data_IF_774977314251
#
_entry.id   IF_774977314251
#
_cell.length_a   1.000
_cell.length_b   1.000
_cell.length_c   1.000
_cell.angle_alpha   90.00
_cell.angle_beta   90.00
_cell.angle_gamma   90.00
#
_symmetry.space_group_name_H-M   'P 1'
#
loop_
_entity.id
_entity.type
_entity.pdbx_description
1 polymer ?
#
# COMPACT_ATOMS: atom_id res chain seq x y z
N UNK A 1 -12.07 -23.49 -7.96
CA UNK A 1 -11.96 -21.86 -7.61
C UNK A 1 -12.12 -21.27 -8.69
N UNK A 2 -12.91 -20.28 -8.74
CA UNK A 2 -13.77 -19.48 -9.44
C UNK A 2 -12.66 -17.91 -9.09
N UNK A 3 -11.93 -17.09 -9.88
CA UNK A 3 -11.47 -15.91 -9.96
C UNK A 3 -12.37 -14.60 -9.52
N UNK A 4 -11.73 -14.09 -8.85
CA UNK A 4 -12.76 -13.30 -8.08
C UNK A 4 -11.84 -11.94 -8.80
N UNK A 5 -11.49 -11.62 -9.73
CA UNK A 5 -12.14 -10.35 -10.22
C UNK A 5 -13.24 -10.69 -10.66
N UNK A 6 -13.97 -9.39 -10.08
CA UNK A 6 -15.32 -9.15 -10.32
C UNK A 6 -15.63 -9.13 -12.17
N UNK A 7 -15.55 -9.93 -12.74
CA UNK A 7 -15.87 -10.35 -13.81
C UNK A 7 -17.48 -11.02 -14.01
N UNK A 8 -18.29 -10.16 -13.39
CA UNK A 8 -19.45 -10.51 -13.52
C UNK A 8 -20.55 -11.34 -15.34
N UNK A 9 -20.65 -12.57 -15.22
CA UNK A 9 -21.10 -13.09 -16.67
C UNK A 9 -22.60 -12.01 -16.27
N UNK A 10 -23.16 -12.28 -17.64
CA UNK A 10 -24.48 -11.72 -18.13
C UNK A 10 -25.17 -12.48 -17.57
N UNK A 11 -25.40 -13.74 -17.02
CA UNK A 11 -26.27 -14.72 -16.79
C UNK A 11 -26.48 -15.35 -15.24
N UNK A 12 -25.85 -14.15 -14.00
CA UNK A 12 -25.78 -15.20 -13.14
C UNK A 12 -26.95 -14.63 -12.47
N UNK A 13 -28.25 -15.67 -11.90
CA UNK A 13 -29.32 -15.01 -11.05
C UNK A 13 -29.43 -15.12 -9.77
N UNK A 14 -29.75 -13.99 -9.07
CA UNK A 14 -29.97 -13.06 -8.15
C UNK A 14 -28.98 -13.80 -6.70
N UNK A 15 -27.66 -13.28 -6.63
CA UNK A 15 -27.16 -13.22 -4.99
C UNK A 15 -27.78 -11.79 -4.67
N UNK A 16 -28.30 -11.70 -3.75
CA UNK A 16 -28.67 -10.46 -3.14
C UNK A 16 -27.60 -10.28 -2.75
N UNK A 17 -26.70 -9.15 -2.80
CA UNK A 17 -26.38 -7.74 -2.46
C UNK A 17 -25.87 -6.81 -3.20
N UNK A 18 -26.59 -6.53 -4.11
CA UNK A 18 -25.78 -4.86 -4.78
C UNK A 18 -27.37 -4.26 -5.33
N UNK A 19 -27.54 -2.91 -4.77
CA UNK A 19 -28.41 -2.12 -5.77
C UNK A 19 -27.85 -2.40 -6.99
N UNK A 20 -29.43 -2.75 -7.51
CA UNK A 20 -28.92 -2.39 -9.13
C UNK A 20 -29.10 -1.10 -9.75
N UNK A 21 -28.95 -0.78 -10.82
CA UNK A 21 -28.75 0.26 -11.83
C UNK A 21 -27.69 1.73 -11.74
N UNK A 22 -26.58 1.78 -12.18
CA UNK A 22 -26.19 2.40 -13.40
C UNK A 22 -24.87 1.68 -13.59
N UNK A 23 -24.01 0.78 -13.76
CA UNK A 23 -22.84 0.83 -14.00
C UNK A 23 -22.32 -0.37 -14.44
N UNK A 24 -23.30 -1.61 -14.74
CA UNK A 24 -23.07 -2.96 -15.08
C UNK A 24 -22.60 -2.83 -16.56
N UNK A 25 -23.53 -1.97 -17.40
CA UNK A 25 -23.44 -2.21 -18.76
C UNK A 25 -22.43 -1.59 -19.17
N UNK A 26 -21.09 -1.19 -18.95
CA UNK A 26 -19.96 -0.66 -19.47
C UNK A 26 -19.55 -1.97 -20.32
N UNK A 27 -19.00 -1.96 -21.24
CA UNK A 27 -18.17 -2.96 -22.25
C UNK A 27 -16.82 -2.91 -21.07
N UNK A 28 -16.30 -4.09 -21.04
CA UNK A 28 -15.08 -4.21 -20.50
C UNK A 28 -13.73 -3.61 -21.33
N UNK A 29 -13.95 -3.30 -22.55
CA UNK A 29 -12.56 -2.56 -23.49
C UNK A 29 -13.64 -1.68 -24.45
N UNK A 30 -12.79 -0.51 -25.10
CA UNK A 30 -12.98 0.96 -25.47
C UNK A 30 -14.28 0.42 -26.81
N UNK A 31 -14.88 1.53 -26.99
CA UNK A 31 -15.44 1.36 -28.30
C UNK A 31 -15.42 0.93 -29.59
N UNK A 32 -15.32 -0.51 -29.96
CA UNK A 32 -14.67 -0.88 -30.75
C UNK A 32 -14.62 -2.33 -31.14
N UNK A 33 -14.26 -3.03 -29.53
CA UNK A 33 -13.93 -4.57 -30.46
C UNK A 33 -14.77 -5.23 -29.31
N UNK A 34 -16.02 -5.81 -30.23
CA UNK A 34 -17.15 -6.78 -29.71
C UNK A 34 -15.98 -8.23 -30.12
N UNK A 35 -15.43 -8.66 -29.23
CA UNK A 35 -14.89 -10.27 -28.65
C UNK A 35 -16.08 -10.86 -27.84
N UNK A 36 -15.40 -12.25 -27.66
CA UNK A 36 -16.30 -13.50 -27.16
C UNK A 36 -16.42 -12.32 -25.60
N UNK A 37 -15.17 -12.50 -25.22
CA UNK A 37 -14.90 -11.68 -23.94
C UNK A 37 -15.78 -10.50 -23.55
N UNK A 38 -15.32 -9.98 -24.33
CA UNK A 38 -16.65 -8.66 -24.28
C UNK A 38 -18.36 -8.86 -24.19
N UNK A 39 -18.27 -10.08 -24.32
CA UNK A 39 -19.91 -10.33 -24.39
C UNK A 39 -19.86 -11.24 -23.13
N UNK A 40 -18.54 -11.55 -22.30
CA UNK A 40 -19.18 -12.75 -21.37
C UNK A 40 -18.68 -11.74 -19.66
N UNK A 41 -17.65 -10.41 -20.29
CA UNK A 41 -16.93 -10.16 -19.14
C UNK A 41 -17.42 -8.40 -18.93
N UNK A 42 -17.99 -8.10 -17.59
CA UNK A 42 -18.05 -6.66 -17.09
C UNK A 42 -17.54 -6.05 -15.68
N UNK A 43 -16.57 -5.41 -15.94
CA UNK A 43 -15.78 -4.70 -14.43
C UNK A 43 -16.95 -4.43 -13.48
N UNK A 44 -17.24 -4.80 -12.35
CA UNK A 44 -17.98 -4.83 -11.50
C UNK A 44 -17.56 -3.64 -10.14
N UNK A 45 -17.79 -3.69 -8.98
CA UNK A 45 -17.57 -2.94 -7.83
C UNK A 45 -16.05 -3.35 -7.63
N UNK A 46 -15.54 -1.75 -7.36
CA UNK A 46 -13.77 -2.05 -6.86
C UNK A 46 -13.90 -3.36 -5.71
N UNK A 47 -12.73 -4.25 -5.53
CA UNK A 47 -12.47 -5.07 -4.56
C UNK A 47 -11.51 -4.57 -3.96
N UNK A 48 -10.89 -3.47 -3.89
CA UNK A 48 -10.24 -2.75 -2.47
C UNK A 48 -10.54 -2.70 -1.15
N UNK A 49 -9.69 -3.25 0.06
CA UNK A 49 -9.74 -3.44 1.18
C UNK A 49 -10.80 -1.97 1.76
N UNK A 50 -10.46 -0.79 1.12
CA UNK A 50 -10.63 0.23 1.65
C UNK A 50 -12.33 0.24 1.80
N UNK A 51 -12.82 0.04 0.52
CA UNK A 51 -13.88 0.35 0.46
C UNK A 51 -15.09 -1.04 1.44
N UNK A 52 -14.31 -1.94 2.06
CA UNK A 52 -14.95 -3.13 2.77
C UNK A 52 -14.65 -3.84 4.11
N UNK A 53 -13.09 -2.76 4.46
CA UNK A 53 -12.74 -3.54 5.83
C UNK A 53 -13.61 -2.89 6.50
N UNK A 54 -13.12 -2.65 8.73
CA UNK A 54 -13.79 -2.30 9.59
C UNK A 54 -15.48 -1.64 9.47
N UNK A 55 -16.50 -2.63 8.79
CA UNK A 55 -17.61 -2.31 8.55
C UNK A 55 -18.34 -1.72 7.55
N UNK A 56 -17.49 -1.31 6.60
CA UNK A 56 -17.39 -0.24 5.78
C UNK A 56 -18.51 -1.54 4.51
N UNK A 57 -18.70 -2.34 4.76
CA UNK A 57 -19.42 -3.56 3.66
C UNK A 57 -20.92 -3.49 4.12
N UNK A 58 -21.25 -2.78 4.79
CA UNK A 58 -22.62 -2.35 5.25
C UNK A 58 -23.30 -0.83 4.87
N UNK A 59 -22.15 -0.38 4.45
CA UNK A 59 -22.47 1.15 4.09
C UNK A 59 -23.02 0.98 2.96
N UNK A 60 -24.01 2.13 2.60
CA UNK A 60 -24.42 2.42 0.99
C UNK A 60 -23.56 3.43 0.69
N UNK A 61 -22.49 3.23 -0.10
CA UNK A 61 -21.20 4.13 -1.05
C UNK A 61 -21.12 3.75 -2.31
N UNK A 62 -20.60 4.32 -2.70
CA UNK A 62 -20.22 4.35 -4.44
C UNK A 62 -19.31 3.31 -4.27
N UNK A 63 -18.74 2.75 -4.86
CA UNK A 63 -17.81 1.13 -5.20
C UNK A 63 -17.65 1.21 -6.51
N UNK A 64 -17.56 1.97 -6.88
CA UNK A 64 -17.22 1.92 -8.81
C UNK A 64 -18.35 0.85 -10.40
N UNK A 65 -17.95 0.93 -11.12
CA UNK A 65 -16.45 1.26 -11.85
C UNK A 65 -17.14 3.00 -11.99
N UNK A 66 -15.82 3.96 -11.41
CA UNK A 66 -15.53 4.88 -11.58
C UNK A 66 -15.49 5.30 -13.48
N UNK A 67 -15.70 6.78 -14.15
CA UNK A 67 -15.30 6.84 -15.46
C UNK A 67 -13.97 7.55 -15.41
N UNK A 68 -13.03 7.90 -14.31
CA UNK A 68 -12.06 8.96 -14.20
C UNK A 68 -11.91 8.94 -12.67
N UNK A 69 -10.05 9.28 -12.75
CA UNK A 69 -9.31 9.45 -11.42
C UNK A 69 -10.34 10.12 -11.00
N UNK A 70 -10.68 11.58 -10.67
CA UNK A 70 -11.54 12.14 -10.08
C UNK A 70 -13.15 11.56 -9.44
N UNK A 71 -13.61 10.92 -10.11
CA UNK A 71 -14.63 10.24 -9.24
C UNK A 71 -14.21 9.20 -8.49
N UNK A 72 -13.26 8.59 -8.55
CA UNK A 72 -12.49 7.46 -7.91
C UNK A 72 -12.62 8.82 -6.39
N UNK A 73 -11.39 9.62 -6.66
CA UNK A 73 -11.21 10.10 -5.86
C UNK A 73 -12.04 10.70 -4.88
N UNK A 74 -13.07 11.31 -4.90
CA UNK A 74 -14.27 11.66 -4.75
C UNK A 74 -15.32 10.46 -3.82
N UNK A 75 -15.15 9.34 -4.65
CA UNK A 75 -15.25 8.27 -4.05
C UNK A 75 -15.23 7.71 -2.14
N UNK A 76 -13.65 7.83 -2.38
CA UNK A 76 -12.79 7.75 -0.84
C UNK A 76 -13.21 8.89 -0.06
N UNK A 77 -13.51 10.05 -0.19
CA UNK A 77 -13.56 11.35 0.25
C UNK A 77 -14.98 10.64 0.94
N UNK A 78 -15.95 10.30 0.51
CA UNK A 78 -16.92 10.10 0.56
C UNK A 78 -17.35 8.81 1.50
N UNK A 79 -16.66 7.90 1.48
CA UNK A 79 -16.50 6.87 2.03
C UNK A 79 -16.21 6.64 3.38
N UNK A 80 -14.64 7.41 3.18
CA UNK A 80 -14.28 8.35 4.34
C UNK A 80 -15.06 8.92 5.17
N UNK A 81 -15.89 9.47 4.67
CA UNK A 81 -17.07 10.36 5.36
C UNK A 81 -18.22 9.87 5.84
N UNK A 82 -18.74 8.79 5.24
CA UNK A 82 -19.81 8.02 5.71
C UNK A 82 -19.41 7.00 6.83
N UNK A 83 -17.67 6.57 6.36
CA UNK A 83 -17.24 5.53 7.57
C UNK A 83 -17.97 6.70 8.92
N UNK A 84 -17.09 8.25 9.19
CA UNK A 84 -17.16 8.22 10.34
C UNK A 84 -18.66 8.75 10.99
N UNK A 85 -19.87 8.88 9.98
CA UNK A 85 -21.17 9.47 10.19
C UNK A 85 -21.61 7.79 10.84
N UNK A 86 -20.97 6.99 10.18
CA UNK A 86 -21.30 5.53 11.19
C UNK A 86 -21.29 5.10 12.10
N UNK A 87 -20.09 6.19 12.78
CA UNK A 87 -19.62 5.37 14.07
C UNK A 87 -18.33 4.61 13.83
N UNK A 88 -17.69 4.36 12.70
CA UNK A 88 -16.85 3.11 12.17
C UNK A 88 -15.73 3.58 12.38
N UNK A 89 -15.38 4.54 12.20
CA UNK A 89 -14.28 5.47 12.02
C UNK A 89 -14.38 6.49 13.54
N UNK A 90 -13.44 6.47 14.38
CA UNK A 90 -13.36 7.55 15.22
C UNK A 90 -13.38 8.57 14.80
N UNK A 91 -13.46 9.81 15.47
CA UNK A 91 -13.40 11.65 14.91
C UNK A 91 -13.28 12.28 16.13
N UNK A 92 -12.21 12.46 16.72
CA UNK A 92 -12.11 13.26 18.03
C UNK A 92 -11.90 14.27 17.83
N UNK A 93 -12.94 15.04 18.40
CA UNK A 93 -12.99 16.87 17.97
C UNK A 93 -13.56 17.44 17.23
N UNK A 94 -13.58 16.65 15.67
CA UNK A 94 -13.85 16.58 14.81
C UNK A 94 -12.97 16.74 13.03
N UNK A 95 -11.96 16.57 13.76
CA UNK A 95 -10.27 16.12 13.34
C UNK A 95 -10.15 15.62 11.78
N UNK A 96 -11.16 14.40 12.10
CA UNK A 96 -10.70 13.62 10.68
C UNK A 96 -11.98 14.32 10.07
N UNK A 97 -13.11 14.66 10.29
CA UNK A 97 -14.06 15.47 9.19
C UNK A 97 -13.02 16.67 8.38
N UNK A 98 -13.03 17.03 9.72
CA UNK A 98 -11.83 18.73 8.60
C UNK A 98 -11.07 17.91 7.79
N UNK A 99 -9.80 16.53 8.01
CA UNK A 99 -8.86 17.06 6.87
C UNK A 99 -9.70 16.05 5.91
N UNK A 100 -10.68 15.31 5.98
CA UNK A 100 -11.42 14.54 4.67
C UNK A 100 -12.27 16.37 4.15
N UNK A 101 -12.81 17.51 4.71
CA UNK A 101 -13.17 18.51 3.76
C UNK A 101 -11.96 19.23 3.00
N UNK A 102 -10.72 18.99 3.48
CA UNK A 102 -9.56 19.50 2.79
C UNK A 102 -9.01 18.71 1.69
N UNK A 103 -9.59 17.47 2.06
CA UNK A 103 -9.28 16.80 0.99
C UNK A 103 -10.44 16.26 -0.42
N UNK A 104 -11.36 17.02 -0.48
CA UNK A 104 -12.57 17.00 -1.20
C UNK A 104 -11.85 18.41 -1.71
N UNK A 105 -11.16 19.21 -1.38
CA UNK A 105 -11.12 20.90 -1.98
C UNK A 105 -10.16 20.01 -2.64
N UNK A 106 -9.28 19.75 -2.57
CA UNK A 106 -7.86 19.50 -3.10
C UNK A 106 -7.91 18.24 -4.48
N UNK A 107 -9.01 17.75 -4.30
CA UNK A 107 -9.43 16.89 -5.51
C UNK A 107 -9.66 17.34 -6.73
N UNK A 108 -10.13 18.28 -6.94
CA UNK A 108 -10.00 18.96 -8.10
C UNK A 108 -8.55 19.42 -8.99
N UNK A 109 -7.35 19.55 -8.43
CA UNK A 109 -6.20 19.62 -8.93
C UNK A 109 -5.31 18.47 -8.60
N UNK A 110 -5.56 17.48 -7.54
CA UNK A 110 -4.81 16.46 -7.93
C UNK A 110 -5.29 15.32 -8.93
N UNK A 111 -6.58 15.80 -9.16
CA UNK A 111 -6.58 14.60 -10.05
C UNK A 111 -6.53 14.77 -11.86
N UNK A 112 -4.97 14.37 -11.72
CA UNK A 112 -4.81 14.26 -13.30
C UNK A 112 -5.54 14.02 -14.58
N UNK A 113 -5.59 14.76 -15.93
CA UNK A 113 -6.40 14.60 -16.78
C UNK A 113 -6.73 13.06 -17.34
N UNK A 114 -7.23 12.42 -17.46
CA UNK A 114 -7.98 10.97 -17.63
C UNK A 114 -5.76 10.22 -18.02
N UNK A 115 -6.12 9.45 -16.76
CA UNK A 115 -4.58 8.25 -16.94
C UNK A 115 -5.93 6.93 -17.61
N UNK A 116 -4.53 6.04 -17.93
CA UNK A 116 -5.00 4.79 -18.14
C UNK A 116 -5.30 4.03 -16.83
N UNK A 117 -6.45 3.63 -16.69
CA UNK A 117 -7.06 2.54 -15.57
C UNK A 117 -6.08 1.00 -16.09
N UNK A 118 -5.58 0.46 -15.13
CA UNK A 118 -4.70 -0.75 -15.75
C UNK A 118 -5.01 -1.37 -14.42
N UNK A 119 -4.90 -2.74 -14.78
CA UNK A 119 -5.10 -3.95 -13.94
C UNK A 119 -3.74 -4.38 -13.67
N UNK A 120 -3.20 -4.92 -12.55
CA UNK A 120 -2.08 -4.55 -12.13
C UNK A 120 -1.91 -5.91 -11.15
N UNK A 121 -0.94 -6.61 -11.02
CA UNK A 121 -0.84 -7.91 -9.88
C UNK A 121 -0.43 -7.67 -8.74
N UNK A 122 -1.22 -7.72 -8.20
CA UNK A 122 -1.08 -6.84 -6.40
C UNK A 122 0.18 -7.57 -5.21
N UNK A 123 0.24 -8.92 -5.86
CA UNK A 123 1.30 -9.86 -5.33
C UNK A 123 2.35 -10.52 -6.26
N UNK A 124 2.42 -10.11 -7.24
CA UNK A 124 3.39 -10.92 -7.88
C UNK A 124 4.99 -11.90 -7.49
N UNK A 125 4.41 -11.99 -6.38
CA UNK A 125 6.24 -12.99 -6.09
C UNK A 125 6.10 -14.33 -7.02
N UNK A 126 7.35 -14.99 -6.51
CA UNK A 126 8.11 -15.98 -7.20
C UNK A 126 7.11 -17.35 -7.12
N UNK A 127 6.12 -17.73 -5.64
CA UNK A 127 5.27 -18.41 -5.71
C UNK A 127 3.93 -18.26 -6.43
N UNK A 128 3.65 -16.99 -6.88
CA UNK A 128 2.35 -17.12 -7.81
C UNK A 128 2.85 -17.30 -9.09
N UNK A 129 4.07 -17.84 -9.73
CA UNK A 129 4.34 -17.54 -10.64
C UNK A 129 4.86 -19.39 -10.77
N UNK A 130 3.48 -19.65 -12.02
CA UNK A 130 3.88 -21.39 -12.33
C UNK A 130 4.46 -21.71 -13.71
N UNK A 131 5.66 -22.36 -13.39
CA UNK A 131 6.08 -22.80 -14.47
C UNK A 131 6.38 -24.12 -14.64
N UNK A 132 5.88 -24.78 -16.49
CA UNK A 132 5.80 -26.14 -16.22
C UNK A 132 7.83 -26.31 -16.84
N UNK A 133 7.88 -27.56 -17.16
CA UNK A 133 9.41 -27.97 -17.56
C UNK A 133 9.46 -29.53 -16.81
N UNK A 134 10.15 -30.32 -16.85
CA UNK A 134 11.01 -31.78 -17.07
C UNK A 134 12.15 -30.91 -15.70
N UNK A 135 12.04 -30.78 -14.67
CA UNK A 135 12.98 -31.06 -13.14
C UNK A 135 13.66 -32.09 -13.10
N UNK A 136 14.47 -32.32 -13.97
CA UNK A 136 15.52 -33.29 -13.73
C UNK A 136 16.87 -32.49 -13.61
N UNK A 137 16.83 -32.76 -12.18
CA UNK A 137 17.99 -32.25 -11.36
C UNK A 137 19.52 -32.80 -11.66
N UNK A 138 20.14 -32.84 -13.20
CA UNK A 138 20.87 -33.19 -13.74
C UNK A 138 20.93 -31.99 -15.04
N UNK A 139 19.87 -31.60 -15.57
CA UNK A 139 19.76 -31.06 -16.67
C UNK A 139 20.13 -29.52 -16.12
N UNK A 140 20.88 -29.02 -16.47
CA UNK A 140 21.90 -27.30 -16.13
C UNK A 140 20.97 -26.40 -17.11
N UNK A 141 20.31 -26.89 -18.17
CA UNK A 141 19.44 -26.18 -19.28
C UNK A 141 18.18 -25.49 -18.96
N UNK A 142 18.01 -24.35 -18.58
CA UNK A 142 17.06 -23.92 -18.11
C UNK A 142 15.89 -23.47 -19.43
N UNK A 143 15.82 -23.48 -20.35
CA UNK A 143 15.59 -23.46 -21.62
C UNK A 143 14.19 -24.67 -22.01
N UNK A 144 14.29 -25.52 -20.74
CA UNK A 144 13.06 -26.42 -20.67
C UNK A 144 11.77 -26.08 -20.62
N UNK A 145 11.60 -25.14 -19.38
CA UNK A 145 10.95 -24.55 -18.74
C UNK A 145 9.79 -23.29 -19.30
N UNK A 146 8.91 -23.11 -19.44
CA UNK A 146 7.46 -22.74 -20.06
C UNK A 146 7.36 -22.16 -18.98
N UNK A 147 6.61 -20.76 -18.80
CA UNK A 147 5.42 -19.44 -18.22
C UNK A 147 4.10 -20.69 -18.97
N UNK A 148 3.52 -21.40 -17.52
CA UNK A 148 2.46 -21.99 -17.59
C UNK A 148 1.10 -21.40 -17.06
N UNK A 149 1.42 -20.19 -15.32
CA UNK A 149 0.32 -19.22 -15.13
C UNK A 149 0.98 -19.13 -14.32
N UNK A 150 -0.01 -17.31 -13.90
CA UNK A 150 0.21 -16.38 -13.11
C UNK A 150 -1.05 -16.56 -12.34
N UNK A 151 -1.07 -16.98 -11.15
CA UNK A 151 -1.85 -16.98 -9.99
C UNK A 151 -2.11 -16.08 -9.06
N UNK A 152 -3.44 -16.06 -7.95
CA UNK A 152 -3.54 -15.20 -7.30
C UNK A 152 -3.73 -13.93 -7.21
N UNK A 153 -4.47 -13.89 -8.33
CA UNK A 153 -4.85 -12.35 -9.12
C UNK A 153 -6.71 -12.20 -7.81
N UNK A 154 -6.50 -12.47 -6.49
CA UNK A 154 -7.43 -11.88 -5.52
C UNK A 154 -6.99 -10.30 -5.59
N UNK A 155 -7.90 -10.01 -5.18
CA UNK A 155 -7.79 -8.26 -4.81
C UNK A 155 -7.24 -7.73 -6.16
N UNK A 156 -6.50 -8.16 -6.94
CA UNK A 156 -6.85 -7.62 -8.42
C UNK A 156 -7.78 -6.22 -8.76
N UNK A 157 -7.26 -4.77 -9.02
CA UNK A 157 -8.67 -4.05 -8.81
C UNK A 157 -8.13 -3.39 -10.54
N UNK A 158 -8.73 -2.15 -10.95
CA UNK A 158 -8.66 -1.39 -12.34
C UNK A 158 -8.83 -0.09 -11.59
N UNK A 159 -7.40 0.79 -11.34
CA UNK A 159 -6.87 1.96 -11.21
C UNK A 159 -6.23 2.50 -11.74
N UNK A 160 -5.92 3.84 -11.74
CA UNK A 160 -5.04 4.96 -12.85
C UNK A 160 -3.57 4.00 -12.29
N UNK A 161 -2.53 4.08 -13.50
CA UNK A 161 -1.60 3.30 -13.14
C UNK A 161 -0.72 3.73 -12.03
N UNK A 162 -0.48 4.86 -12.03
CA UNK A 162 0.10 4.99 -11.20
C UNK A 162 0.16 5.03 -9.37
N UNK A 163 -0.87 4.67 -8.88
CA UNK A 163 -1.71 4.16 -7.68
C UNK A 163 -1.39 2.82 -7.61
N UNK A 164 -0.84 1.80 -8.96
CA UNK A 164 -0.39 0.34 -8.79
C UNK A 164 0.46 -0.14 -8.96
N UNK A 165 0.99 0.55 -10.08
CA UNK A 165 2.52 0.39 -10.37
C UNK A 165 3.67 0.34 -9.26
N UNK A 166 4.12 -0.72 -9.01
CA UNK A 166 5.16 -1.56 -8.22
C UNK A 166 6.14 -2.34 -9.01
N UNK A 167 7.61 -2.33 -8.77
CA UNK A 167 8.28 -3.76 -8.84
C UNK A 167 7.76 -4.77 -8.90
N UNK A 168 7.34 -5.70 -9.28
CA UNK A 168 7.10 -6.90 -8.34
C UNK A 168 8.04 -7.72 -7.79
N UNK A 169 7.29 -8.25 -6.39
CA UNK A 169 8.48 -8.91 -5.59
C UNK A 169 9.41 -9.37 -6.19
N UNK A 170 9.14 -10.61 -6.95
CA UNK A 170 9.58 -11.23 -7.69
C UNK A 170 10.95 -10.95 -8.61
N UNK A 171 11.15 -9.86 -8.85
CA UNK A 171 11.43 -8.97 -9.69
C UNK A 171 12.76 -7.69 -8.71
N UNK A 172 12.33 -7.56 -7.24
CA UNK A 172 12.80 -6.76 -6.25
C UNK A 172 14.30 -7.55 -5.55
N UNK A 173 15.08 -6.13 -5.53
CA UNK A 173 16.14 -6.99 -4.55
C UNK A 173 16.67 -5.71 -3.86
N UNK A 174 16.87 -5.68 -2.55
CA UNK A 174 16.98 -4.77 -1.48
C UNK A 174 18.75 -4.98 -1.27
N UNK A 175 19.75 -4.30 -1.87
CA UNK A 175 21.26 -4.47 -1.41
C UNK A 175 21.76 -4.58 -0.11
N UNK A 176 20.94 -3.55 1.01
CA UNK A 176 21.19 -3.53 2.49
C UNK A 176 20.97 -4.83 3.06
N UNK A 177 20.10 -5.42 2.37
CA UNK A 177 19.22 -7.02 3.40
C UNK A 177 20.26 -8.05 3.16
N UNK A 178 20.70 -7.63 1.80
CA UNK A 178 21.80 -9.12 1.19
C UNK A 178 23.21 -8.65 1.07
N UNK A 179 24.01 -8.39 2.39
CA UNK A 179 25.65 -7.63 2.45
C UNK A 179 26.54 -8.24 1.14
N UNK A 180 26.44 -9.88 1.00
CA UNK A 180 27.29 -11.22 0.11
C UNK A 180 27.07 -10.76 -1.20
N UNK A 181 26.10 -9.87 -1.53
CA UNK A 181 25.76 -9.30 -3.25
C UNK A 181 25.96 -7.70 -3.56
N UNK A 182 26.87 -7.54 -4.44
CA UNK A 182 27.07 -5.94 -4.80
C UNK A 182 26.40 -5.76 -5.87
N UNK A 183 25.41 -5.24 -5.96
CA UNK A 183 23.88 -4.71 -6.92
C UNK A 183 24.09 -3.30 -7.07
N UNK A 184 24.17 -2.95 -7.93
CA UNK A 184 23.96 -1.01 -8.61
C UNK A 184 23.12 -1.33 -9.91
N UNK A 185 21.79 -0.30 -9.62
CA UNK A 185 21.12 -0.12 -10.73
C UNK A 185 21.75 -0.20 -11.92
N UNK A 186 23.20 -0.04 -12.40
CA UNK A 186 23.66 -0.24 -14.07
C UNK A 186 24.70 -0.67 -13.83
N UNK A 187 25.14 -1.75 -12.73
CA UNK A 187 25.90 -2.53 -13.10
C UNK A 187 25.60 -3.93 -12.87
N UNK A 188 26.68 -4.83 -13.62
CA UNK A 188 26.17 -6.06 -13.22
C UNK A 188 25.60 -6.90 -12.00
N UNK A 189 25.14 -7.85 -11.82
CA UNK A 189 25.37 -8.23 -10.07
C UNK A 189 26.73 -9.22 -9.91
N UNK A 190 27.11 -9.20 -8.69
CA UNK A 190 28.01 -10.21 -8.76
C UNK A 190 28.30 -10.69 -7.28
N UNK A 191 29.19 -11.61 -6.80
CA UNK A 191 29.34 -11.60 -5.23
C UNK A 191 30.41 -10.57 -4.08
N UNK A 192 29.88 -10.58 -3.46
CA UNK A 192 31.08 -9.73 -2.57
C UNK A 192 32.28 -10.20 -2.46
N UNK A 193 33.34 -9.00 -1.82
CA UNK A 193 34.74 -9.21 -1.69
C UNK A 193 34.86 -10.28 -0.96
N UNK A 194 35.46 -11.35 -1.05
CA UNK A 194 35.65 -12.73 0.17
C UNK A 194 34.90 -13.60 -0.02
N UNK A 195 34.14 -13.89 -1.01
CA UNK A 195 32.74 -14.87 -0.88
C UNK A 195 34.23 -16.41 -1.14
N UNK A 196 35.09 -16.21 -1.69
CA UNK A 196 36.24 -17.47 -1.73
C UNK A 196 36.17 -17.82 -0.29
N UNK A 197 36.38 -17.28 0.58
CA UNK A 197 36.44 -17.87 2.10
C UNK A 197 35.50 -17.55 3.20
N UNK A 198 33.90 -17.63 2.44
CA UNK A 198 32.92 -17.66 2.85
C UNK A 198 32.76 -19.62 3.45
N UNK A 199 31.88 -19.96 4.70
CA UNK A 199 31.49 -21.36 4.97
C UNK A 199 30.22 -21.79 3.67
N UNK A 200 30.06 -22.68 3.19
CA UNK A 200 29.20 -23.44 2.08
C UNK A 200 28.07 -23.04 2.40
N UNK A 201 27.40 -22.46 3.93
CA UNK A 201 25.85 -22.52 3.78
C UNK A 201 25.81 -20.68 3.54
N UNK A 202 26.65 -19.65 3.93
CA UNK A 202 26.97 -18.07 3.37
C UNK A 202 27.17 -18.40 1.73
N UNK A 203 28.01 -19.30 1.15
CA UNK A 203 28.21 -19.22 -0.16
C UNK A 203 27.02 -19.92 -1.17
N UNK A 204 26.43 -20.77 -0.35
CA UNK A 204 24.72 -21.16 -1.23
C UNK A 204 23.74 -20.15 -0.71
N UNK A 205 23.55 -19.38 0.26
CA UNK A 205 22.65 -18.18 0.34
C UNK A 205 23.06 -17.19 -0.32
N UNK A 206 24.59 -16.54 -0.71
CA UNK A 206 25.11 -15.60 -1.37
C UNK A 206 24.78 -16.17 -3.02
N UNK A 207 25.21 -17.22 -3.49
CA UNK A 207 24.30 -17.74 -4.69
C UNK A 207 22.53 -17.58 -4.78
N UNK A 208 22.13 -17.64 -4.16
CA UNK A 208 20.97 -17.79 -3.93
C UNK A 208 20.44 -16.29 -4.08
N UNK A 209 20.67 -15.57 -3.58
CA UNK A 209 20.64 -13.74 -3.59
C UNK A 209 21.25 -13.14 -4.74
N UNK A 210 22.59 -13.82 -4.97
CA UNK A 210 22.88 -13.59 -6.18
C UNK A 210 21.40 -13.77 -7.32
N UNK A 211 21.24 -15.04 -7.83
CA UNK A 211 20.07 -15.13 -8.39
C UNK A 211 18.78 -14.70 -8.19
N UNK A 212 18.89 -13.87 -7.11
CA UNK A 212 17.48 -12.65 -7.15
C UNK A 212 17.68 -11.40 -7.59
N UNK A 213 19.71 -10.89 -7.55
CA UNK A 213 19.94 -9.60 -8.07
C UNK A 213 19.48 -10.05 -9.64
N UNK A 214 20.14 -11.12 -10.14
CA UNK A 214 20.48 -11.09 -11.51
C UNK A 214 19.07 -10.89 -12.61
N UNK A 215 17.84 -11.64 -11.63
CA UNK A 215 16.68 -11.11 -12.11
C UNK A 215 16.03 -10.16 -11.91
N UNK A 216 16.56 -9.45 -11.27
CA UNK A 216 15.83 -7.56 -10.62
C UNK A 216 16.56 -6.75 -11.78
N UNK A 217 17.77 -7.18 -11.88
CA UNK A 217 19.07 -6.36 -13.38
C UNK A 217 18.44 -6.94 -14.76
N UNK A 218 18.07 -8.04 -14.47
CA UNK A 218 17.27 -8.60 -16.11
C UNK A 218 16.11 -7.82 -16.57
N UNK A 219 15.31 -8.45 -15.36
CA UNK A 219 13.64 -7.49 -15.41
C UNK A 219 13.93 -5.80 -15.94
N UNK A 220 14.54 -5.54 -15.02
CA UNK A 220 15.16 -3.77 -15.44
C UNK A 220 15.50 -3.45 -16.95
N UNK A 221 16.31 -4.39 -17.10
CA UNK A 221 16.95 -3.93 -18.32
C UNK A 221 15.95 -4.53 -19.95
N UNK A 222 15.10 -5.32 -19.92
CA UNK A 222 14.15 -5.74 -20.65
C UNK A 222 12.90 -4.89 -20.86
N UNK A 223 12.57 -4.61 -19.41
CA UNK A 223 11.60 -3.05 -19.11
C UNK A 223 11.81 -1.58 -20.11
N UNK A 224 13.08 -1.84 -19.86
CA UNK A 224 13.67 -0.34 -20.36
C UNK A 224 14.01 -1.00 -21.86
N UNK A 225 14.04 -1.87 -22.46
CA UNK A 225 14.06 -2.55 -23.51
C UNK A 225 12.66 -2.01 -24.62
N UNK A 226 11.57 -2.73 -24.00
CA UNK A 226 10.49 -3.32 -24.51
C UNK A 226 9.48 -2.16 -24.21
N UNK A 227 9.53 -1.46 -23.02
CA UNK A 227 8.70 -0.47 -22.88
C UNK A 227 9.42 0.60 -21.73
N UNK A 228 10.23 1.53 -22.45
CA UNK A 228 10.95 2.40 -21.76
C UNK A 228 10.10 3.63 -20.43
N UNK A 229 8.81 4.00 -21.17
CA UNK A 229 7.95 4.46 -20.38
C UNK A 229 7.06 3.73 -19.22
N UNK A 230 7.19 2.64 -19.00
CA UNK A 230 6.59 2.12 -18.06
C UNK A 230 8.38 1.64 -17.04
N UNK A 231 9.07 1.64 -18.05
CA UNK A 231 10.48 1.81 -16.88
C UNK A 231 11.21 2.61 -16.20
N UNK A 232 10.24 3.71 -16.46
CA UNK A 232 10.83 4.62 -15.88
C UNK A 232 10.00 4.75 -14.69
N UNK A 233 8.08 4.96 -15.39
CA UNK A 233 7.51 4.70 -14.19
C UNK A 233 7.50 3.75 -13.18
N UNK A 234 8.28 2.78 -12.84
CA UNK A 234 8.67 1.15 -11.84
C UNK A 234 9.92 1.67 -11.39
N UNK A 235 11.32 2.50 -12.19
CA UNK A 235 12.11 1.96 -11.46
C UNK A 235 13.03 3.82 -11.20
N UNK A 236 12.13 4.81 -11.89
CA UNK A 236 12.65 6.70 -11.44
C UNK A 236 11.86 6.85 -10.03
N UNK A 237 12.15 7.07 -8.92
CA UNK A 237 11.62 8.19 -7.99
C UNK A 237 11.65 9.35 -8.02
N UNK A 238 11.48 10.45 -9.37
CA UNK A 238 11.38 11.26 -9.49
C UNK A 238 10.54 12.27 -10.55
N UNK A 239 10.26 10.82 -11.47
CA UNK A 239 9.12 10.97 -12.87
C UNK A 239 8.33 10.43 -12.79
N UNK A 240 7.11 10.52 -13.79
CA UNK A 240 6.20 9.58 -14.04
C UNK A 240 4.85 8.66 -13.17
N UNK A 241 4.86 8.14 -12.89
CA UNK A 241 4.05 7.51 -11.82
C UNK A 241 4.55 7.78 -10.44
N UNK A 242 5.76 8.23 -10.19
CA UNK A 242 5.89 8.32 -8.33
C UNK A 242 6.26 9.93 -8.28
N UNK A 243 5.84 10.76 -9.11
CA UNK A 243 5.68 12.14 -9.66
C UNK A 243 4.24 12.14 -9.25
N UNK A 244 3.27 11.65 -9.88
CA UNK A 244 1.89 11.56 -10.00
C UNK A 244 1.46 11.05 -8.61
N UNK A 245 1.70 10.19 -7.77
CA UNK A 245 1.73 9.62 -6.50
C UNK A 245 1.61 11.02 -5.80
N UNK A 246 2.65 11.07 -5.61
CA UNK A 246 3.39 12.00 -4.63
C UNK A 246 2.49 13.56 -4.66
N UNK A 247 1.64 13.96 -5.58
CA UNK A 247 0.57 15.01 -5.83
C UNK A 247 -0.60 14.22 -5.40
N UNK A 248 -0.72 13.08 -5.32
CA UNK A 248 -2.03 12.43 -5.07
C UNK A 248 -1.69 11.89 -3.40
N UNK A 249 -0.75 12.07 -2.81
CA UNK A 249 -0.73 11.07 -1.49
C UNK A 249 -1.47 11.75 -0.56
N UNK A 250 -2.64 12.21 -0.58
CA UNK A 250 -4.46 12.26 0.40
C UNK A 250 -4.70 10.83 -0.01
N UNK A 251 -5.09 10.06 -1.61
CA UNK A 251 -5.68 9.82 -1.71
C UNK A 251 -5.32 8.08 -1.15
N UNK A 252 -4.28 7.75 -0.47
CA UNK A 252 -3.93 6.53 -0.21
C UNK A 252 -4.29 6.97 1.11
N UNK A 253 -4.19 7.95 1.74
CA UNK A 253 -4.67 7.95 3.61
C UNK A 253 -6.46 8.36 4.08
N UNK A 254 -6.88 9.45 2.65
CA UNK A 254 -8.13 9.45 3.36
C UNK A 254 -9.10 8.68 3.60
N UNK A 255 -8.97 7.46 3.52
CA UNK A 255 -9.93 6.30 3.59
C UNK A 255 -9.44 5.22 5.19
N UNK A 256 -7.51 5.95 5.72
CA UNK A 256 -7.39 4.96 6.58
C UNK A 256 -8.15 5.51 8.22
N UNK A 257 -8.76 6.22 8.44
CA UNK A 257 -9.89 6.20 9.53
C UNK A 257 -8.97 7.42 10.74
N UNK A 258 -9.99 7.15 11.60
CA UNK A 258 -8.96 8.41 12.50
C UNK A 258 -8.12 8.25 13.12
N UNK A 259 -8.05 6.89 13.48
CA UNK A 259 -6.26 6.70 13.68
C UNK A 259 -5.21 6.50 12.97
N UNK A 260 -5.64 7.03 11.93
CA UNK A 260 -4.25 7.66 10.75
C UNK A 260 -4.25 9.32 10.68
N UNK A 261 -5.17 9.70 11.28
CA UNK A 261 -5.29 11.53 11.27
C UNK A 261 -3.67 12.06 10.55
N UNK A 262 -2.68 11.67 11.36
CA UNK A 262 -1.25 11.97 11.07
C UNK A 262 -1.06 11.55 9.56
N UNK A 263 -1.05 10.65 9.09
CA UNK A 263 -1.04 9.86 7.83
C UNK A 263 -1.64 11.03 6.74
N UNK A 264 -2.93 11.22 7.55
CA UNK A 264 -3.45 12.35 6.25
C UNK A 264 -3.03 13.38 6.17
N UNK A 265 -2.93 14.23 7.24
CA UNK A 265 -2.52 15.63 7.58
C UNK A 265 -1.15 15.76 6.85
N UNK A 266 -0.30 15.03 7.21
CA UNK A 266 1.20 15.03 6.54
C UNK A 266 1.32 14.79 4.89
N UNK A 267 0.37 13.68 4.41
CA UNK A 267 0.07 13.85 2.66
C UNK A 267 -0.90 15.28 2.22
N UNK A 268 -1.45 15.80 3.38
CA UNK A 268 -1.43 17.67 2.65
C UNK A 268 -0.76 18.06 2.81
N UNK A 269 0.23 18.13 3.97
CA UNK A 269 1.64 19.22 4.12
C UNK A 269 2.47 19.00 2.98
N UNK A 270 2.39 17.79 2.56
CA UNK A 270 3.44 17.40 1.17
C UNK A 270 2.81 17.89 0.09
N UNK A 271 1.43 17.80 -0.08
CA UNK A 271 0.90 18.64 -1.16
C UNK A 271 0.98 20.17 -1.18
N UNK A 272 0.88 20.12 -0.19
CA UNK A 272 1.09 22.05 0.33
C UNK A 272 2.18 22.74 -0.23
N UNK A 273 3.27 21.80 0.33
CA UNK A 273 4.84 21.97 0.23
C UNK A 273 4.83 22.61 -1.60
N UNK A 274 4.18 21.03 -2.21
CA UNK A 274 4.48 21.35 -3.76
C UNK A 274 3.78 21.82 -4.28
N UNK A 275 2.68 22.72 -3.77
CA UNK A 275 1.29 23.01 -4.32
C UNK A 275 1.53 24.29 -5.83
N UNK A 276 2.40 24.76 -5.85
CA UNK A 276 3.10 25.86 -6.29
C UNK A 276 3.56 25.09 -8.12
N UNK A 277 4.14 23.88 -7.63
CA UNK A 277 4.56 23.10 -8.92
C UNK A 277 2.97 22.41 -9.60
N UNK A 278 2.12 21.78 -8.63
CA UNK A 278 1.09 21.78 -9.27
C UNK A 278 0.12 22.43 -9.90
N UNK A 279 0.12 23.22 -9.42
CA UNK A 279 -0.99 24.18 -10.26
C UNK A 279 -0.88 25.76 -10.95
N UNK A 280 0.83 25.62 -11.22
CA UNK A 280 1.24 26.82 -11.49
C UNK A 280 1.37 28.17 -10.69
N UNK A 281 2.14 29.12 -10.88
CA UNK A 281 2.72 30.65 -9.96
C UNK A 281 1.88 31.74 -11.14
N UNK A 282 1.61 32.69 -10.44
CA UNK A 282 0.98 33.62 -11.57
C UNK A 282 2.30 34.60 -12.43
N UNK A 283 2.08 35.06 -13.23
CA UNK A 283 2.94 35.18 -14.00
C UNK A 283 3.74 36.81 -13.35
N UNK A 284 2.59 37.55 -12.69
CA UNK A 284 3.09 38.72 -11.94
C UNK A 284 4.02 38.53 -10.61
N UNK A 285 3.66 37.77 -9.73
CA UNK A 285 4.33 37.51 -8.53
C UNK A 285 5.45 36.34 -8.94
N UNK A 286 5.39 35.44 -9.55
CA UNK A 286 6.28 34.23 -9.84
C UNK A 286 6.71 32.85 -8.67
N UNK A 287 5.45 33.25 -7.41
CA UNK A 287 5.73 33.03 -6.29
C UNK A 287 4.77 32.46 -5.97
N UNK A 288 2.95 33.29 -6.12
CA UNK A 288 1.65 33.08 -5.78
C UNK A 288 1.27 32.25 -6.58
N UNK A 289 0.60 31.03 -6.14
CA UNK A 289 -0.24 30.08 -6.66
C UNK A 289 -1.05 30.68 -7.80
N UNK A 290 -1.33 29.58 -8.93
CA UNK A 290 -2.12 30.31 -9.67
C UNK A 290 -4.47 29.69 -8.80
N UNK A 291 -4.20 28.92 -8.80
CA UNK A 291 -5.11 28.76 -7.30
C UNK A 291 -4.36 28.48 -5.94
N UNK A 292 -5.18 29.49 -5.12
CA UNK A 292 -4.78 29.37 -3.61
C UNK A 292 -4.82 28.19 -2.97
N UNK A 293 -3.92 27.66 -1.94
CA UNK A 293 -3.91 25.99 -1.31
C UNK A 293 -5.61 26.45 -0.25
N UNK A 294 -6.08 25.60 -0.16
CA UNK A 294 -7.61 25.25 0.57
C UNK A 294 -6.97 25.71 1.89
N UNK A 295 -7.86 27.19 2.86
CA UNK A 295 -7.59 28.18 3.50
C UNK A 295 -7.59 27.16 4.83
N UNK A 296 -8.25 26.22 5.59
CA UNK A 296 -8.95 25.17 6.44
C UNK A 296 -7.79 25.04 6.63
N UNK A 297 -6.37 24.19 6.09
CA UNK A 297 -5.41 23.10 6.52
C UNK A 297 -4.41 24.67 7.38
N UNK A 298 -4.14 24.57 8.50
CA UNK A 298 -3.70 25.63 9.42
C UNK A 298 -2.37 25.03 10.23
N UNK A 299 -1.59 25.50 10.25
CA UNK A 299 0.17 25.36 11.37
C UNK A 299 -0.97 24.70 12.70
N UNK A 300 -2.11 24.78 13.22
CA UNK A 300 -2.47 23.93 14.32
C UNK A 300 -2.80 22.47 13.44
N UNK A 301 -2.87 22.02 12.62
CA UNK A 301 -3.35 20.48 11.78
C UNK A 301 -1.66 20.09 11.59
N UNK A 302 -0.64 20.97 11.64
CA UNK A 302 0.52 20.65 11.44
C UNK A 302 0.90 19.92 12.36
N UNK A 303 0.55 21.07 13.67
CA UNK A 303 1.19 20.51 14.84
C UNK A 303 0.69 19.50 15.61
N UNK A 304 -1.02 19.05 15.30
CA UNK A 304 -1.61 18.26 15.83
C UNK A 304 -0.62 16.63 15.38
N UNK A 305 -0.58 16.74 13.56
CA UNK A 305 0.04 15.89 12.96
C UNK A 305 1.32 15.86 13.80
N UNK A 306 2.59 16.69 14.00
CA UNK A 306 3.83 16.11 14.63
C UNK A 306 3.70 15.97 16.15
N UNK A 307 2.33 15.60 16.75
CA UNK A 307 2.35 15.17 18.23
C UNK A 307 1.69 13.83 18.09
N UNK A 308 1.13 13.45 17.44
CA UNK A 308 0.26 12.42 17.04
C UNK A 308 1.66 11.55 16.35
N UNK A 309 2.13 11.86 15.23
CA UNK A 309 3.66 11.00 14.77
C UNK A 309 4.58 10.14 15.84
N UNK A 310 5.07 11.39 17.11
CA UNK A 310 6.03 11.46 17.90
C UNK A 310 5.21 11.04 19.24
N UNK A 311 4.05 10.70 18.87
CA UNK A 311 3.00 9.26 19.88
C UNK A 311 3.27 8.21 19.38
N UNK A 312 2.90 7.90 17.81
CA UNK A 312 3.09 6.74 17.25
C UNK A 312 4.49 6.32 17.59
N UNK A 313 5.48 7.23 17.34
CA UNK A 313 6.81 6.80 17.17
C UNK A 313 7.05 5.90 18.66
N UNK A 314 6.84 6.59 19.60
CA UNK A 314 6.68 6.35 21.09
C UNK A 314 6.55 4.89 21.18
N UNK A 315 4.90 4.50 20.68
CA UNK A 315 3.88 3.15 20.77
C UNK A 315 4.90 2.22 20.14
N UNK A 316 5.44 2.54 18.77
CA UNK A 316 6.33 1.96 18.14
C UNK A 316 7.85 1.40 18.96
N UNK A 317 8.37 2.19 19.59
CA UNK A 317 9.54 2.30 20.29
C UNK A 317 9.32 1.08 21.64
N UNK A 318 8.10 1.45 21.97
CA UNK A 318 7.01 0.11 23.06
C UNK A 318 7.12 -1.56 22.83
N UNK A 319 6.33 -1.47 21.42
CA UNK A 319 6.74 -2.43 20.29
C UNK A 319 8.11 -3.49 20.36
N UNK A 320 9.13 -2.28 20.43
CA UNK A 320 10.41 -2.86 19.62
C UNK A 320 11.12 -3.37 21.36
N UNK A 321 10.77 -2.99 22.41
CA UNK A 321 11.28 -2.95 23.83
C UNK A 321 11.01 -4.57 23.95
N UNK A 322 9.86 -5.19 23.20
CA UNK A 322 8.95 -6.05 23.55
C UNK A 322 9.38 -7.57 22.62
N UNK A 323 9.31 -6.93 21.33
CA UNK A 323 9.00 -8.50 20.74
C UNK A 323 10.66 -8.30 20.23
N UNK A 324 11.51 -7.74 20.28
CA UNK A 324 13.00 -7.67 19.94
C UNK A 324 13.62 -8.71 20.43
N UNK A 325 13.49 -8.40 22.06
CA UNK A 325 13.85 -9.84 23.38
C UNK A 325 13.41 -10.85 22.98
N UNK A 326 12.37 -11.33 22.43
CA UNK A 326 11.25 -12.33 21.94
C UNK A 326 11.80 -13.05 20.72
N UNK A 327 12.77 -12.43 19.76
CA UNK A 327 12.93 -12.71 18.79
C UNK A 327 11.93 -12.76 17.80
N UNK A 328 11.21 -12.38 17.93
CA UNK A 328 9.53 -11.69 17.63
C UNK A 328 9.45 -10.57 16.38
N UNK A 329 9.32 -10.78 15.06
CA UNK A 329 9.20 -9.61 14.34
C UNK A 329 7.90 -9.10 14.39
N UNK A 330 7.95 -7.49 14.44
CA UNK A 330 6.30 -6.70 14.16
C UNK A 330 5.35 -7.65 13.32
N UNK A 331 6.24 -8.03 12.25
CA UNK A 331 5.23 -8.24 11.24
C UNK A 331 4.45 -10.29 11.58
N UNK A 332 4.88 -10.62 13.07
CA UNK A 332 4.69 -11.90 13.54
C UNK A 332 2.88 -12.04 14.37
N UNK A 333 2.97 -10.40 13.96
CA UNK A 333 1.63 -10.46 14.94
C UNK A 333 0.89 -10.66 16.61
N UNK A 334 2.18 -10.94 16.78
CA UNK A 334 2.48 -11.46 18.38
C UNK A 334 1.98 -12.86 18.17
N UNK A 335 2.16 -13.63 17.27
CA UNK A 335 1.84 -14.94 16.99
C UNK A 335 3.46 -15.37 17.43
N UNK A 336 3.02 -16.28 18.34
CA UNK A 336 4.34 -16.88 19.18
C UNK A 336 4.06 -18.96 19.23
N UNK A 337 5.55 -19.22 18.73
CA UNK A 337 4.84 -20.63 18.61
C UNK A 337 4.57 -21.45 20.28
N UNK A 338 3.72 -22.17 20.37
CA UNK A 338 3.15 -22.85 21.99
C UNK A 338 4.25 -22.50 23.07
N UNK A 339 5.10 -23.32 22.39
CA UNK A 339 5.90 -23.50 23.47
C UNK A 339 6.54 -22.14 24.12
N UNK A 340 6.58 -20.91 22.91
CA UNK A 340 6.75 -19.42 24.21
C UNK A 340 5.61 -18.81 24.44
N UNK A 341 4.78 -18.95 24.27
CA UNK A 341 3.13 -18.59 24.62
C UNK A 341 3.49 -17.76 26.66
N UNK A 342 4.32 -18.96 27.34
CA UNK A 342 4.16 -18.22 28.75
C UNK A 342 5.41 -17.26 29.14
N UNK A 343 6.11 -17.51 28.17
CA UNK A 343 7.37 -17.02 28.52
C UNK A 343 7.52 -15.27 27.71
N UNK A 344 6.63 -15.31 26.55
CA UNK A 344 6.34 -14.07 25.83
C UNK A 344 5.45 -13.52 26.61
N UNK A 345 4.01 -13.96 27.33
CA UNK A 345 3.49 -13.41 28.69
C UNK A 345 3.86 -12.39 29.22
N UNK A 346 5.19 -13.89 29.93
CA UNK A 346 6.19 -12.80 31.17
C UNK A 346 7.08 -11.46 30.72
N UNK A 347 7.48 -11.82 29.58
CA UNK A 347 8.33 -10.30 28.46
C UNK A 347 7.18 -9.57 28.37
N UNK A 348 6.29 -9.60 27.89
CA UNK A 348 5.31 -8.64 27.90
C UNK A 348 4.63 -8.14 29.21
N UNK A 349 4.51 -8.34 30.19
CA UNK A 349 4.53 -8.07 31.38
C UNK A 349 5.48 -7.74 32.06
N UNK A 350 6.56 -7.96 32.18
CA UNK A 350 7.57 -7.66 32.92
C UNK A 350 8.41 -6.61 31.91
N UNK A 351 8.35 -6.37 30.43
CA UNK A 351 8.08 -4.56 29.93
C UNK A 351 7.10 -3.75 30.11
N UNK A 352 6.10 -4.11 30.27
CA UNK A 352 4.71 -3.27 30.70
C UNK A 352 5.10 -2.78 31.92
N UNK A 353 5.42 -3.18 33.11
CA UNK A 353 6.02 -3.18 34.36
C UNK A 353 7.14 -1.79 34.62
N UNK A 354 8.37 -2.29 33.74
CA UNK A 354 9.28 -1.65 33.67
C UNK A 354 9.15 -0.35 32.98
N UNK A 355 8.21 -0.09 31.84
CA UNK A 355 8.01 1.05 30.85
C UNK A 355 7.18 1.72 32.46
N UNK A 356 6.15 1.16 33.34
CA UNK A 356 5.57 1.94 33.92
C UNK A 356 6.12 2.62 35.09
N UNK A 357 7.26 1.95 35.13
CA UNK A 357 8.17 2.13 36.40
C UNK A 357 9.42 3.36 36.43
N UNK A 358 9.20 3.44 34.68
CA UNK A 358 10.42 4.17 34.20
C UNK A 358 9.82 5.40 34.33
N UNK A 359 8.34 5.78 34.27
CA UNK A 359 7.71 7.11 34.38
C UNK A 359 8.18 8.07 35.39
N UNK A 360 8.49 9.24 34.99
CA UNK A 360 8.71 10.63 35.74
C UNK A 360 7.73 11.30 37.05
N UNK A 361 6.68 10.83 36.11
CA UNK A 361 5.13 11.49 36.91
C UNK A 361 4.21 10.41 36.97
N UNK A 362 3.09 10.94 37.95
CA UNK A 362 1.94 10.15 37.94
C UNK A 362 1.32 9.99 36.30
N UNK A 363 1.11 11.60 35.92
CA UNK A 363 0.40 11.76 34.91
C UNK A 363 1.16 10.99 33.76
N UNK A 364 2.63 11.03 33.78
CA UNK A 364 3.22 10.29 32.29
C UNK A 364 2.93 8.51 32.66
N UNK A 365 3.08 8.11 34.09
CA UNK A 365 2.74 6.84 33.81
C UNK A 365 0.99 6.41 33.34
N UNK A 366 0.36 7.39 34.18
CA UNK A 366 -1.03 6.99 33.30
C UNK A 366 -1.07 6.90 31.93
N UNK A 367 -0.31 8.03 31.26
CA UNK A 367 -0.16 8.06 30.11
C UNK A 367 -0.10 6.91 29.12
N UNK A 368 1.75 6.03 29.74
CA UNK A 368 1.69 5.24 29.37
C UNK A 368 1.23 3.92 29.36
N UNK A 369 0.27 3.74 30.57
CA UNK A 369 -0.14 2.92 30.62
C UNK A 369 -1.94 2.82 29.67
N UNK A 370 -2.20 3.80 29.37
CA UNK A 370 -3.11 4.62 28.03
C UNK A 370 -2.75 4.12 27.07
N UNK A 371 -0.94 4.30 26.55
CA UNK A 371 -0.69 3.75 25.40
C UNK A 371 0.18 2.87 25.36
N UNK A 372 -0.22 1.86 26.06
CA UNK A 372 0.72 0.19 26.12
C UNK A 372 0.30 -0.03 25.01
N UNK A 373 0.84 -0.46 23.65
CA UNK A 373 0.82 -1.24 22.63
C UNK A 373 -0.25 -2.90 23.03
N UNK A 374 -0.10 -3.29 23.72
CA UNK A 374 -0.36 -4.53 23.60
C UNK A 374 -1.70 -4.82 25.07
N UNK A 375 -2.67 -4.27 24.31
CA UNK A 375 -4.17 -4.61 25.05
C UNK A 375 -5.03 -3.97 23.93
N UNK A 376 -6.76 -4.46 24.71
CA UNK A 376 -8.18 -4.42 23.90
C UNK A 376 -7.95 -2.75 23.31
N UNK A 377 -8.27 -2.60 21.75
CA UNK A 377 -8.70 -1.37 21.60
C UNK A 377 -7.68 -0.90 20.82
N UNK A 378 -6.37 -0.82 20.91
CA UNK A 378 -5.35 -0.74 20.07
C UNK A 378 -4.86 -1.04 18.94
N UNK A 379 -4.53 0.19 17.95
CA UNK A 379 -4.34 -0.15 16.18
C UNK A 379 -3.07 -1.90 16.35
N UNK A 380 -4.03 -2.74 15.60
CA UNK A 380 -2.92 -3.55 15.22
C UNK A 380 -2.49 -3.25 13.94
N UNK A 381 -0.63 -3.23 13.94
CA UNK A 381 -0.11 -2.20 12.34
C UNK A 381 -0.28 -3.24 11.22
N UNK A 382 -0.38 -4.61 11.81
CA UNK A 382 -1.09 -5.53 10.54
C UNK A 382 -2.27 -6.16 9.92
N UNK A 383 -2.87 -6.30 11.26
CA UNK A 383 -4.65 -6.50 11.41
C UNK A 383 -5.44 -5.40 10.52
N UNK A 384 -6.04 -5.48 9.46
CA UNK A 384 -7.11 -4.94 8.95
C UNK A 384 -8.29 -5.14 10.19
N UNK A 385 -8.62 -4.35 10.96
CA UNK A 385 -10.04 -4.88 11.79
C UNK A 385 -11.32 -4.96 11.35
N UNK A 386 -10.83 -6.33 10.76
CA UNK A 386 -12.51 -7.38 10.47
C UNK A 386 -13.61 -6.94 11.28
N UNK A 387 -14.40 -6.20 11.61
CA UNK A 387 -15.61 -6.31 11.96
C UNK A 387 -16.80 -7.27 11.30
#
# INVERSE_FOLDING_TARGET
>A
MHMCIVLCTRYAPSTRCFPEEVARDRPFYSSGAQTAASQRFRIGPTVEVEFWRAGRSKLDIDRGPWPDDRAYMVALGACARASVEAGLDPDPDGAYRHLISIYDELVPAMSPFRTSCTLWHPDLHAGNIIVDGNIDNEDHDADSFGLSGIIDWQRATILPYYLQYSVPPAYEFTPSEEPLVQYSAGGKPKVADGYDDLCEEDKTAAYHALRRAWRAYVHRAMMQDEDAPLARDLYESAVGASKMRGFAGPVTTVTRGGYSLASLARSIAAVQAVWNVMVGVSDESRTKPLVPFPPGFSDEDKRRMEQEEAREDRIVEMYDDVLVPLGVHWAAEGLVPVEQYDEAKKVMENARQATLAAAASAEERDQLAQEWPFQDGKPAFTLDRCW
#
